data_IF_020301248144
#
_entry.id   IF_020301248144
#
_cell.length_a   1.000
_cell.length_b   1.000
_cell.length_c   1.000
_cell.angle_alpha   90.00
_cell.angle_beta   90.00
_cell.angle_gamma   90.00
#
_symmetry.space_group_name_H-M   'P 1'
#
loop_
_entity.id
_entity.type
_entity.pdbx_description
1 polymer ?
#
# COMPACT_ATOMS: atom_id res chain seq x y z
N UNK A 1 -3.76 7.75 -8.42
CA UNK A 1 -2.39 8.44 -7.56
C UNK A 1 -0.73 7.98 -8.00
N UNK A 2 0.10 9.05 -8.01
CA UNK A 2 0.98 8.93 -8.92
C UNK A 2 1.93 7.84 -7.91
N UNK A 3 2.26 6.92 -8.39
CA UNK A 3 2.71 5.85 -7.43
C UNK A 3 4.25 5.95 -7.75
N UNK A 4 5.27 5.96 -6.63
CA UNK A 4 6.88 6.08 -7.14
C UNK A 4 7.62 4.55 -7.52
N UNK A 5 8.33 4.96 -8.59
CA UNK A 5 8.97 3.58 -9.01
C UNK A 5 9.65 2.22 -8.73
N UNK A 6 9.50 2.98 -6.94
CA UNK A 6 10.79 2.20 -6.28
C UNK A 6 9.49 1.00 -5.86
N UNK A 7 8.15 1.66 -5.02
CA UNK A 7 7.77 0.70 -4.91
C UNK A 7 7.02 -0.41 -6.65
N UNK A 8 6.77 0.17 -7.56
CA UNK A 8 6.67 -1.08 -8.68
C UNK A 8 7.89 -1.92 -8.76
N UNK A 9 9.13 -2.32 -8.46
CA UNK A 9 9.88 -3.16 -7.92
C UNK A 9 10.11 -4.28 -7.06
N UNK A 10 9.24 -4.07 -5.74
CA UNK A 10 8.94 -4.84 -5.10
C UNK A 10 7.62 -5.88 -5.38
N UNK A 11 7.01 -5.57 -6.57
CA UNK A 11 5.79 -6.26 -6.93
C UNK A 11 5.78 -6.58 -8.43
N UNK A 12 7.23 -6.79 -8.60
CA UNK A 12 7.36 -7.61 -10.10
C UNK A 12 7.54 -8.48 -10.04
N UNK A 13 5.98 -8.87 -10.35
CA UNK A 13 5.57 -10.41 -10.43
C UNK A 13 3.72 -10.55 -10.13
N UNK A 14 3.15 -9.36 -10.05
CA UNK A 14 1.70 -9.62 -10.21
C UNK A 14 1.21 -8.97 -10.90
N UNK A 15 0.01 -9.76 -11.44
CA UNK A 15 -0.62 -9.52 -12.65
C UNK A 15 -0.91 -7.69 -13.00
N UNK A 16 -0.70 -7.22 -13.89
CA UNK A 16 -0.73 -5.79 -14.52
C UNK A 16 -2.95 -5.04 -13.92
N UNK A 17 -3.39 -6.23 -13.92
CA UNK A 17 -4.99 -5.97 -13.70
C UNK A 17 -4.85 -5.60 -12.14
N UNK A 18 -4.44 -7.00 -11.04
CA UNK A 18 -4.12 -6.32 -9.64
C UNK A 18 -3.60 -5.40 -9.08
N UNK A 19 -2.36 -4.90 -10.24
CA UNK A 19 -1.30 -3.79 -9.93
C UNK A 19 -2.21 -2.54 -10.27
N UNK A 20 -3.13 -2.74 -11.46
CA UNK A 20 -4.27 -1.75 -11.86
C UNK A 20 -5.46 -1.15 -10.75
N UNK A 21 -5.63 -2.59 -9.58
CA UNK A 21 -6.65 -2.28 -8.57
C UNK A 21 -5.91 -1.49 -7.43
N UNK A 22 -4.98 -2.38 -7.14
CA UNK A 22 -4.07 -1.65 -6.01
C UNK A 22 -3.44 -0.39 -6.26
N UNK A 23 -3.50 -0.24 -7.19
CA UNK A 23 -3.01 1.73 -7.63
C UNK A 23 -4.56 2.22 -7.59
N UNK A 24 -5.50 2.08 -7.50
CA UNK A 24 -6.62 2.83 -7.65
C UNK A 24 -7.23 2.74 -6.09
N UNK A 25 -6.94 1.67 -5.23
CA UNK A 25 -7.31 1.59 -3.57
C UNK A 25 -6.64 2.51 -2.74
N UNK A 26 -7.14 3.75 -2.15
CA UNK A 26 -7.05 4.40 -1.51
C UNK A 26 -6.60 4.08 0.25
N UNK A 27 -5.83 4.10 0.89
CA UNK A 27 -6.29 3.64 2.49
C UNK A 27 -4.98 4.89 3.68
N UNK A 28 -5.81 5.00 4.49
CA UNK A 28 -5.46 6.46 5.48
C UNK A 28 -4.27 5.39 5.97
N UNK A 29 -2.85 5.87 5.86
CA UNK A 29 -2.15 5.62 7.13
C UNK A 29 -1.76 6.51 8.21
N UNK A 30 -2.20 5.44 9.22
CA UNK A 30 -2.01 6.16 10.38
C UNK A 30 -0.47 6.97 10.90
N UNK A 31 0.75 6.42 10.50
CA UNK A 31 2.09 7.07 9.96
C UNK A 31 2.12 8.10 9.89
N UNK A 32 1.66 8.26 8.16
CA UNK A 32 2.26 9.21 7.75
C UNK A 32 0.92 10.28 7.71
N UNK A 33 -0.52 9.93 8.41
CA UNK A 33 -1.37 11.05 8.66
C UNK A 33 -2.36 11.43 7.35
N UNK A 34 -1.78 10.53 6.07
CA UNK A 34 -1.86 11.07 4.90
C UNK A 34 -2.99 9.79 4.33
N UNK A 35 -3.45 9.88 3.15
CA UNK A 35 -4.37 8.85 2.59
C UNK A 35 -3.36 8.68 1.60
N UNK A 36 -2.41 7.28 1.13
CA UNK A 36 -1.83 6.78 0.44
C UNK A 36 -2.07 5.65 -0.28
N UNK A 37 -2.08 5.02 -1.76
CA UNK A 37 -2.17 4.17 -2.21
C UNK A 37 -1.93 2.74 -1.20
N UNK A 38 -2.83 2.01 -1.55
CA UNK A 38 -2.90 0.39 -0.90
C UNK A 38 -1.43 -0.05 -1.68
N UNK A 39 -1.35 -0.01 -2.52
CA UNK A 39 0.15 -0.68 -2.95
C UNK A 39 1.23 0.06 -2.62
N UNK A 40 1.17 1.65 -1.99
CA UNK A 40 2.33 1.73 -1.09
C UNK A 40 2.25 1.88 -0.01
N UNK A 41 1.16 1.31 0.77
CA UNK A 41 1.16 0.90 1.87
C UNK A 41 1.63 -0.69 2.28
N UNK A 42 1.06 -1.55 1.02
CA UNK A 42 1.22 -2.90 1.17
C UNK A 42 2.95 -3.23 1.03
N UNK A 43 3.71 -2.55 0.40
CA UNK A 43 5.02 -2.61 0.12
C UNK A 43 5.86 -1.77 1.90
N UNK A 44 5.19 -1.63 2.36
CA UNK A 44 6.21 -0.94 3.78
C UNK A 44 6.05 -1.95 4.81
N UNK A 45 6.85 -1.89 5.67
CA UNK A 45 7.36 -2.22 6.43
C UNK A 45 6.46 -2.45 7.75
N UNK A 46 5.21 -1.50 7.68
CA UNK A 46 3.97 -1.36 8.98
C UNK A 46 3.39 -2.22 8.53
N UNK A 47 3.10 -2.71 7.73
CA UNK A 47 2.01 -3.53 6.52
C UNK A 47 1.89 -4.56 7.52
N UNK A 48 0.50 -5.06 8.11
CA UNK A 48 0.46 -6.53 8.44
C UNK A 48 -0.59 -7.21 7.46
N UNK A 49 -1.94 -6.78 7.36
CA UNK A 49 -2.45 -7.46 6.93
C UNK A 49 -3.76 -6.62 6.27
N UNK A 50 -4.69 -7.30 5.66
CA UNK A 50 -5.73 -6.56 5.11
C UNK A 50 -7.30 -7.64 5.58
N UNK A 51 -8.18 -7.01 6.36
CA UNK A 51 -9.34 -7.99 6.85
C UNK A 51 -10.63 -7.14 6.17
N UNK A 52 -11.42 -7.89 5.54
CA UNK A 52 -12.78 -7.02 5.36
C UNK A 52 -12.93 -5.82 4.94
N UNK A 53 -11.39 -5.07 4.43
CA UNK A 53 -11.61 -3.69 3.68
C UNK A 53 -10.69 -2.51 4.82
N UNK A 54 -10.40 -2.95 5.98
CA UNK A 54 -9.48 -2.42 6.67
C UNK A 54 -8.14 -2.82 6.75
N UNK A 55 -6.99 -2.09 7.19
CA UNK A 55 -5.82 -2.70 7.21
C UNK A 55 -4.85 -2.09 8.09
N UNK A 56 -4.38 -3.07 8.47
CA UNK A 56 -3.92 -3.28 10.14
C UNK A 56 -2.65 -3.03 9.61
N UNK A 57 -1.91 -1.96 10.37
CA UNK A 57 -0.98 -1.30 10.19
C UNK A 57 -0.32 -1.28 11.46
N UNK A 58 1.56 -1.76 11.38
CA UNK A 58 1.88 -1.52 13.31
C UNK A 58 1.87 -0.38 14.09
N UNK A 59 2.05 0.68 13.20
CA UNK A 59 2.12 1.65 13.56
C UNK A 59 3.39 2.08 14.69
N UNK A 60 4.48 1.85 14.02
CA UNK A 60 6.11 1.84 14.27
C UNK A 60 6.27 3.25 13.69
N UNK A 61 6.53 4.42 13.92
CA UNK A 61 6.75 5.66 13.77
C UNK A 61 8.43 5.23 12.71
N UNK A 62 8.13 5.42 11.69
CA UNK A 62 9.60 4.83 10.65
C UNK A 62 10.34 6.44 11.00
#
# INVERSE_FOLDING_TARGET
MKVNSDVLEDVKGLSPKLLGRMKKEAVECPVKKTTISFIECFTCNNFITRVKGMVYCKGELL
#
